data_IF_932983410240
#
_entry.id   IF_932983410240
#
_cell.length_a   1.000
_cell.length_b   1.000
_cell.length_c   1.000
_cell.angle_alpha   90.00
_cell.angle_beta   90.00
_cell.angle_gamma   90.00
#
_symmetry.space_group_name_H-M   'P 1'
#
loop_
_entity.id
_entity.type
_entity.pdbx_description
1 polymer ?
#
# COMPACT_ATOMS: atom_id res chain seq x y z
N UNK A 1 12.96 1.14 0.76
CA UNK A 1 12.80 2.77 1.13
C UNK A 1 11.03 2.42 1.94
N UNK A 2 10.80 2.41 3.39
CA UNK A 2 9.81 2.21 3.56
C UNK A 2 9.23 3.86 3.75
N UNK A 3 7.81 3.93 3.43
CA UNK A 3 7.27 5.00 3.48
C UNK A 3 5.89 5.40 4.61
N UNK A 4 5.78 6.01 6.04
CA UNK A 4 4.81 6.03 6.58
C UNK A 4 3.53 7.21 5.84
N UNK A 5 2.69 6.59 5.45
CA UNK A 5 1.71 7.82 4.21
C UNK A 5 0.77 8.32 5.08
N UNK A 6 0.60 9.83 4.91
CA UNK A 6 -0.16 10.88 5.69
C UNK A 6 -1.04 10.29 5.90
N UNK A 7 -2.15 10.97 6.81
CA UNK A 7 -3.96 10.61 6.53
C UNK A 7 -4.24 11.41 5.31
N UNK A 8 -3.73 12.34 4.90
CA UNK A 8 -4.51 13.04 3.58
C UNK A 8 -4.21 12.78 2.29
N UNK A 9 -2.72 11.75 2.21
CA UNK A 9 -2.30 10.64 1.33
C UNK A 9 -3.73 9.59 1.19
N UNK A 10 -3.96 8.78 2.25
CA UNK A 10 -5.04 7.69 1.93
C UNK A 10 -5.83 8.74 2.15
N UNK A 11 -6.72 9.47 2.19
CA UNK A 11 -8.15 10.16 2.21
C UNK A 11 -7.81 10.48 0.21
N UNK A 12 -6.70 10.80 -0.77
CA UNK A 12 -7.26 11.22 -1.85
C UNK A 12 -6.91 9.67 -3.04
N UNK A 13 -6.32 8.87 -1.85
CA UNK A 13 -5.91 7.62 -2.79
C UNK A 13 -6.64 6.39 -2.03
N UNK A 14 -7.86 6.52 -1.40
CA UNK A 14 -9.29 5.19 -1.11
C UNK A 14 -9.75 4.58 -2.06
N UNK A 15 -9.40 4.51 -3.44
CA UNK A 15 -10.00 3.89 -4.88
C UNK A 15 -8.99 2.75 -4.70
N UNK A 16 -7.73 3.60 -4.61
CA UNK A 16 -6.39 2.20 -5.14
C UNK A 16 -6.17 1.40 -3.56
N UNK A 17 -6.41 1.87 -2.67
CA UNK A 17 -7.15 1.36 -1.29
C UNK A 17 -7.83 0.03 -1.11
N UNK A 18 -9.13 0.78 -1.93
CA UNK A 18 -10.26 -0.27 -2.15
C UNK A 18 -10.11 -1.30 -2.94
N UNK A 19 -9.34 -1.27 -4.36
CA UNK A 19 -8.60 -1.92 -5.20
C UNK A 19 -7.44 -3.25 -4.76
N UNK A 20 -6.59 -2.69 -3.87
CA UNK A 20 -5.43 -3.66 -3.05
C UNK A 20 -6.21 -4.51 -1.91
N UNK A 21 -7.54 -4.19 -1.68
CA UNK A 21 -8.04 -4.84 -0.40
C UNK A 21 -8.86 -6.11 -1.22
N UNK A 22 -9.17 -5.12 -2.08
CA UNK A 22 -10.61 -6.38 -3.10
C UNK A 22 -9.50 -7.57 -3.95
N UNK A 23 -7.96 -7.64 -3.94
CA UNK A 23 -7.49 -8.02 -4.48
C UNK A 23 -6.70 -9.24 -3.47
N UNK A 24 -6.68 -8.41 -1.71
CA UNK A 24 -5.69 -9.35 -0.83
C UNK A 24 -6.94 -10.22 -0.21
N UNK A 25 -8.29 -10.05 -0.54
CA UNK A 25 -9.08 -10.86 0.39
C UNK A 25 -9.34 -10.49 1.88
N UNK A 26 -8.91 -9.67 2.32
CA UNK A 26 -8.66 -9.08 3.98
C UNK A 26 -9.71 -8.58 4.48
N UNK A 27 -10.09 -8.90 5.56
CA UNK A 27 -11.15 -8.01 6.49
C UNK A 27 -11.55 -6.59 5.86
N UNK A 28 -12.57 -6.45 5.87
CA UNK A 28 -12.47 -4.73 5.89
C UNK A 28 -12.01 -4.07 6.93
N UNK A 29 -10.83 -3.77 7.05
CA UNK A 29 -10.34 -2.82 8.43
C UNK A 29 -10.44 -1.30 7.40
N UNK A 30 -10.59 -0.37 8.36
CA UNK A 30 -10.59 1.05 8.13
C UNK A 30 -8.95 1.02 8.05
N UNK A 31 -8.30 1.22 6.84
CA UNK A 31 -7.11 1.43 6.88
C UNK A 31 -6.75 2.94 8.03
N UNK A 32 -6.22 2.23 9.39
CA UNK A 32 -5.73 3.29 10.40
C UNK A 32 -3.99 3.90 10.01
N UNK A 33 -3.22 2.73 9.76
CA UNK A 33 -2.08 3.49 9.48
C UNK A 33 -1.32 2.60 8.07
N UNK A 34 -0.91 2.89 7.24
CA UNK A 34 -0.37 2.56 6.28
C UNK A 34 1.22 2.58 5.99
N UNK A 35 1.83 1.64 4.96
CA UNK A 35 2.68 1.59 4.91
C UNK A 35 3.33 1.35 3.78
N UNK A 36 4.38 2.04 3.10
CA UNK A 36 4.54 1.68 1.55
C UNK A 36 6.05 1.12 1.62
N UNK A 37 6.36 -0.01 0.91
CA UNK A 37 7.27 -0.25 0.88
C UNK A 37 7.56 -0.87 -0.61
N UNK A 38 8.70 0.13 -0.89
CA UNK A 38 9.50 0.24 -2.34
C UNK A 38 10.67 -0.08 -2.74
N UNK A 39 10.39 -1.07 -3.26
CA UNK A 39 12.10 -2.24 -3.96
C UNK A 39 12.30 -1.76 -5.03
N UNK A 40 13.39 -1.86 -5.64
CA UNK A 40 14.14 -1.98 -7.42
C UNK A 40 14.49 -3.08 -7.74
N UNK A 41 13.97 -4.27 -8.36
CA UNK A 41 14.60 -5.56 -8.37
C UNK A 41 15.44 -5.53 -9.60
N UNK A 42 16.52 -4.72 -9.62
CA UNK A 42 17.50 -4.13 -10.81
C UNK A 42 17.62 -5.57 -11.87
N UNK A 43 17.53 -6.86 -11.70
CA UNK A 43 17.81 -8.19 -12.06
C UNK A 43 16.63 -8.68 -13.25
N UNK A 44 15.22 -8.12 -12.30
CA UNK A 44 13.99 -8.28 -13.14
C UNK A 44 13.64 -7.11 -13.63
N UNK A 45 14.16 -5.94 -14.13
CA UNK A 45 13.63 -4.65 -14.02
C UNK A 45 12.45 -4.39 -13.85
N UNK A 46 12.16 -4.71 -12.52
CA UNK A 46 10.95 -4.84 -11.75
C UNK A 46 10.78 -3.76 -10.69
N UNK A 47 10.04 -3.43 -10.18
CA UNK A 47 9.48 -2.72 -8.91
C UNK A 47 8.77 -3.83 -7.61
N UNK A 48 9.14 -3.76 -6.64
CA UNK A 48 8.30 -4.28 -5.67
C UNK A 48 7.70 -3.22 -5.19
N UNK A 49 6.18 -3.59 -4.62
CA UNK A 49 5.65 -2.80 -3.94
C UNK A 49 4.80 -3.72 -3.13
N UNK A 50 5.17 -3.31 -1.80
CA UNK A 50 4.67 -4.03 -0.48
C UNK A 50 3.77 -2.94 0.34
N UNK A 51 2.71 -3.04 0.45
CA UNK A 51 1.26 -2.38 1.14
C UNK A 51 1.09 -3.00 2.57
N UNK A 52 1.87 -2.46 3.94
CA UNK A 52 1.34 -3.18 5.15
C UNK A 52 0.75 -1.90 6.15
N UNK A 53 -0.64 -2.85 6.53
CA UNK A 53 -1.58 -1.32 7.34
C UNK A 53 -1.87 -2.22 8.36
N UNK A 54 -1.99 -1.02 9.54
CA UNK A 54 -2.40 -1.58 10.91
C UNK A 54 -4.19 -0.81 11.17
#
# INVERSE_FOLDING_TARGET
MVNKMQDAFIAQHGELLDHYQAKTKGPVSYFKNIWITTTHITRAKSYLLEISFE
#
